data_IF_689984627559
#
_entry.id   IF_689984627559
#
_cell.length_a   1.000
_cell.length_b   1.000
_cell.length_c   1.000
_cell.angle_alpha   90.00
_cell.angle_beta   90.00
_cell.angle_gamma   90.00
#
_symmetry.space_group_name_H-M   'P 1'
#
loop_
_entity.id
_entity.type
_entity.pdbx_description
1 polymer ?
#
# COMPACT_ATOMS: atom_id res chain seq x y z
N UNK A 1 -15.29 -29.26 -6.32
CA UNK A 1 -14.47 -28.45 -6.76
C UNK A 1 -13.96 -27.78 -7.32
N UNK A 2 -14.98 -27.13 -8.12
CA UNK A 2 -15.29 -26.25 -9.53
C UNK A 2 -15.27 -24.86 -9.32
N UNK A 3 -15.32 -24.31 -8.08
CA UNK A 3 -15.68 -22.82 -7.25
C UNK A 3 -14.12 -22.42 -7.06
N UNK A 4 -13.55 -23.06 -6.45
CA UNK A 4 -11.81 -22.34 -6.59
C UNK A 4 -11.06 -21.96 -7.84
N UNK A 5 -11.24 -22.19 -9.14
CA UNK A 5 -10.85 -21.96 -10.40
C UNK A 5 -11.15 -20.40 -10.99
N UNK A 6 -12.60 -20.45 -10.69
CA UNK A 6 -13.23 -18.97 -10.85
C UNK A 6 -12.59 -17.71 -9.88
N UNK A 7 -12.71 -17.89 -8.48
CA UNK A 7 -12.37 -17.31 -7.95
C UNK A 7 -10.92 -16.77 -8.29
N UNK A 8 -10.20 -17.81 -8.47
CA UNK A 8 -8.32 -17.27 -8.51
C UNK A 8 -8.34 -16.12 -9.85
N UNK A 9 -9.21 -16.57 -10.91
CA UNK A 9 -9.77 -15.95 -12.37
C UNK A 9 -10.00 -14.53 -11.95
N UNK A 10 -10.94 -14.44 -11.56
CA UNK A 10 -11.27 -13.22 -11.23
C UNK A 10 -10.47 -12.25 -10.15
N UNK A 11 -9.75 -12.83 -9.44
CA UNK A 11 -8.49 -12.38 -8.84
C UNK A 11 -7.31 -11.38 -9.12
N UNK A 12 -7.48 -12.68 -10.54
CA UNK A 12 -5.58 -12.74 -11.02
C UNK A 12 -5.40 -11.48 -11.85
N UNK A 13 -6.38 -10.49 -12.23
CA UNK A 13 -5.91 -9.03 -13.19
C UNK A 13 -5.76 -7.91 -12.09
N UNK A 14 -6.71 -7.76 -10.78
CA UNK A 14 -6.11 -6.59 -9.57
C UNK A 14 -4.54 -7.23 -9.12
N UNK A 15 -4.81 -8.59 -8.84
CA UNK A 15 -3.58 -8.92 -8.10
C UNK A 15 -1.81 -8.43 -8.54
N UNK A 16 -1.98 -8.68 -10.61
CA UNK A 16 -0.84 -8.40 -11.52
C UNK A 16 -0.87 -6.70 -11.81
N UNK A 17 -2.07 -6.11 -11.46
CA UNK A 17 -1.75 -4.97 -11.49
C UNK A 17 -1.62 -4.08 -10.46
N UNK A 18 -1.87 -4.73 -9.04
CA UNK A 18 -1.31 -4.29 -7.90
C UNK A 18 0.43 -4.22 -7.73
N UNK A 19 1.06 -5.53 -8.51
CA UNK A 19 2.03 -5.67 -8.86
C UNK A 19 2.79 -4.78 -10.04
N UNK A 20 2.56 -5.08 -10.76
CA UNK A 20 2.42 -3.82 -12.24
C UNK A 20 2.42 -2.71 -11.98
N UNK A 21 1.21 -1.61 -10.65
CA UNK A 21 1.52 -0.51 -10.53
C UNK A 21 3.07 -0.40 -9.76
N UNK A 22 2.76 -1.39 -8.85
CA UNK A 22 4.37 -1.15 -7.89
C UNK A 22 5.61 -1.25 -8.48
N UNK A 23 5.79 -2.19 -9.85
CA UNK A 23 6.41 -2.39 -11.14
C UNK A 23 6.61 -0.84 -11.91
N UNK A 24 5.31 -0.39 -12.03
CA UNK A 24 5.45 0.32 -13.31
C UNK A 24 5.77 1.74 -12.53
N UNK A 25 5.61 1.71 -10.80
CA UNK A 25 5.88 2.91 -9.97
C UNK A 25 7.94 2.74 -9.65
N UNK A 26 8.26 2.06 -9.87
CA UNK A 26 9.51 1.19 -9.62
C UNK A 26 10.43 1.37 -11.00
N UNK A 27 9.45 1.35 -12.59
CA UNK A 27 9.98 1.99 -13.48
C UNK A 27 10.07 3.02 -13.75
N UNK A 28 8.89 4.15 -13.99
CA UNK A 28 8.58 5.22 -13.89
C UNK A 28 9.69 5.95 -12.82
N UNK A 29 9.17 5.50 -11.59
CA UNK A 29 10.94 6.19 -10.55
C UNK A 29 12.04 6.03 -11.17
N UNK A 30 12.60 4.87 -11.95
CA UNK A 30 13.34 4.72 -13.02
C UNK A 30 13.87 5.73 -13.64
N UNK A 31 12.60 6.54 -14.74
CA UNK A 31 12.07 6.86 -15.43
C UNK A 31 12.65 8.50 -15.44
N UNK A 32 12.12 8.53 -14.10
CA UNK A 32 12.08 10.05 -13.25
C UNK A 32 13.39 10.58 -13.12
N UNK A 33 13.94 9.68 -12.49
CA UNK A 33 15.46 9.93 -12.39
C UNK A 33 16.55 9.96 -13.25
N UNK A 34 15.96 9.78 -14.62
CA UNK A 34 16.83 9.73 -16.09
C UNK A 34 15.95 11.48 -16.85
N UNK A 35 15.19 11.61 -16.11
CA UNK A 35 14.78 13.32 -16.60
C UNK A 35 15.46 14.78 -15.44
N UNK A 36 16.20 14.66 -15.23
CA UNK A 36 16.50 16.00 -13.84
C UNK A 36 16.10 17.27 -14.75
N UNK A 37 14.44 17.56 -15.06
CA UNK A 37 14.07 18.65 -15.44
C UNK A 37 12.78 18.92 -13.94
N UNK A 38 13.18 19.55 -12.91
CA UNK A 38 12.52 20.04 -12.19
C UNK A 38 12.52 21.50 -12.26
N UNK A 39 11.58 22.11 -12.49
CA UNK A 39 11.19 23.43 -12.82
C UNK A 39 10.23 24.39 -11.86
N UNK A 40 11.19 25.27 -11.16
CA UNK A 40 10.76 25.83 -9.89
C UNK A 40 10.64 25.60 -8.63
N UNK A 41 10.57 26.94 -7.46
CA UNK A 41 11.40 27.80 -6.71
C UNK A 41 12.29 27.25 -5.72
N UNK A 42 12.40 26.12 -5.60
CA UNK A 42 13.29 25.08 -4.35
C UNK A 42 14.09 24.81 -5.15
N UNK A 43 15.37 24.81 -4.42
CA UNK A 43 16.98 24.22 -4.62
C UNK A 43 16.82 22.88 -4.84
N UNK A 44 16.87 22.54 -6.24
CA UNK A 44 16.37 21.35 -6.77
C UNK A 44 16.91 20.06 -6.43
N UNK A 45 18.51 19.98 -5.45
CA UNK A 45 18.22 18.96 -4.63
C UNK A 45 17.75 18.49 -3.59
N UNK A 46 16.78 20.11 -2.85
CA UNK A 46 16.03 19.46 -1.71
C UNK A 46 14.98 19.40 -1.87
N UNK A 47 14.31 19.27 -3.27
CA UNK A 47 13.01 18.37 -3.55
C UNK A 47 13.31 17.44 -4.18
N UNK A 48 14.33 17.08 -4.55
CA UNK A 48 14.36 15.72 -4.85
C UNK A 48 14.70 14.69 -3.70
N UNK A 49 15.55 15.61 -2.52
CA UNK A 49 15.85 14.80 -1.37
C UNK A 49 14.20 14.47 -0.62
N UNK A 50 13.73 15.52 -0.50
CA UNK A 50 11.89 15.32 0.03
C UNK A 50 11.07 13.88 -0.65
N UNK A 51 11.01 13.94 -1.82
CA UNK A 51 10.40 13.03 -2.72
C UNK A 51 11.16 11.84 -2.27
N UNK A 52 12.21 11.25 -2.34
CA UNK A 52 13.48 10.25 -1.87
C UNK A 52 12.98 10.38 -0.37
N UNK A 53 12.63 10.99 0.05
CA UNK A 53 11.77 10.45 1.54
C UNK A 53 10.95 9.97 1.88
N UNK A 54 10.02 10.93 1.09
CA UNK A 54 8.29 10.79 0.91
C UNK A 54 8.23 9.25 0.24
N UNK A 55 9.01 8.81 -0.84
CA UNK A 55 9.37 7.47 -1.26
C UNK A 55 9.56 6.47 -0.60
N UNK A 56 10.49 6.78 0.68
CA UNK A 56 11.39 5.53 1.30
C UNK A 56 10.33 4.98 2.24
N UNK A 57 9.35 6.26 2.79
CA UNK A 57 8.36 6.03 4.20
C UNK A 57 7.25 5.70 3.53
N UNK A 58 6.63 5.34 2.14
CA UNK A 58 5.62 4.48 1.59
C UNK A 58 5.64 2.70 2.37
N UNK A 59 6.30 1.73 1.88
CA UNK A 59 6.47 0.28 2.07
C UNK A 59 6.22 0.72 3.65
N UNK A 60 7.26 1.33 4.71
CA UNK A 60 6.93 1.14 6.11
C UNK A 60 5.60 1.51 6.40
N UNK A 61 4.86 3.14 6.26
CA UNK A 61 3.22 2.99 6.35
C UNK A 61 2.48 1.82 5.85
N UNK A 62 2.88 1.15 4.68
CA UNK A 62 2.15 0.17 4.14
C UNK A 62 2.42 -1.07 4.92
N UNK A 63 3.17 -1.16 5.49
CA UNK A 63 3.53 -2.58 6.96
C UNK A 63 2.53 -2.37 7.67
N UNK A 64 2.89 -0.91 8.48
CA UNK A 64 2.08 -0.56 9.72
C UNK A 64 0.84 -0.18 9.89
N UNK A 65 0.11 0.10 8.31
CA UNK A 65 -1.46 0.01 8.87
C UNK A 65 -2.26 -0.64 7.86
N UNK A 66 -1.19 -2.06 7.45
CA UNK A 66 -2.20 -3.01 7.08
C UNK A 66 -1.66 -3.79 8.35
N UNK A 67 -2.42 -5.29 7.90
CA UNK A 67 -2.73 -6.74 9.15
C UNK A 67 -1.13 -7.26 9.33
N UNK A 68 -0.40 -6.33 8.54
CA UNK A 68 1.15 -7.16 8.47
C UNK A 68 1.53 -7.55 10.05
N UNK A 69 1.75 -6.21 10.81
CA UNK A 69 2.35 -6.32 11.78
C UNK A 69 1.59 -7.94 13.65
N UNK A 70 0.12 -7.66 12.94
CA UNK A 70 -0.35 -8.65 13.64
C UNK A 70 -0.06 -10.15 12.88
N UNK A 71 0.22 -10.57 11.72
CA UNK A 71 0.20 -11.39 11.45
C UNK A 71 1.23 -12.12 11.60
N UNK A 72 2.70 -11.34 11.65
CA UNK A 72 3.98 -11.26 11.72
C UNK A 72 4.36 -11.46 13.17
N UNK A 73 3.67 -11.10 13.90
CA UNK A 73 4.19 -11.24 15.27
C UNK A 73 3.30 -12.29 15.95
N UNK A 74 1.95 -12.93 15.53
CA UNK A 74 1.78 -14.47 15.78
C UNK A 74 2.22 -15.07 15.34
N UNK A 75 3.03 -15.27 14.09
CA UNK A 75 4.07 -16.78 13.53
C UNK A 75 5.27 -16.15 14.43
N UNK A 76 5.99 -15.12 14.86
CA UNK A 76 6.71 -15.24 15.51
C UNK A 76 6.82 -16.01 17.12
N UNK A 77 5.87 -15.38 17.53
CA UNK A 77 5.23 -16.49 18.69
C UNK A 77 5.13 -17.87 18.39
N UNK A 78 4.90 -18.10 17.38
CA UNK A 78 4.76 -19.67 17.56
C UNK A 78 5.91 -20.23 16.71
N UNK A 79 6.78 -19.41 16.01
CA UNK A 79 8.28 -20.13 16.40
C UNK A 79 9.00 -20.21 17.56
N UNK A 80 9.06 -18.93 18.65
CA UNK A 80 9.33 -18.96 19.46
C UNK A 80 8.68 -20.15 20.76
N UNK A 81 7.82 -20.86 20.60
CA UNK A 81 7.05 -21.76 21.35
C UNK A 81 7.17 -23.16 20.97
N UNK A 82 8.18 -23.01 19.42
CA UNK A 82 8.66 -24.72 19.18
C UNK A 82 9.99 -24.94 19.35
N UNK A 83 10.50 -23.56 20.43
CA UNK A 83 12.05 -24.23 20.79
C UNK A 83 12.82 -24.50 20.31
N UNK A 84 12.96 -24.38 18.69
CA UNK A 84 13.77 -24.43 18.09
C UNK A 84 14.46 -23.25 17.52
N UNK A 85 15.23 -22.66 17.45
CA UNK A 85 15.49 -21.43 17.60
C UNK A 85 16.14 -21.08 15.68
N UNK A 86 16.24 -21.93 14.87
CA UNK A 86 16.90 -22.23 13.46
C UNK A 86 15.79 -21.98 12.34
N UNK A 87 14.50 -22.98 12.84
CA UNK A 87 13.35 -23.16 12.18
C UNK A 87 11.92 -22.88 12.54
N UNK A 88 11.53 -21.82 11.88
CA UNK A 88 11.85 -21.56 10.57
C UNK A 88 12.81 -19.99 10.48
N UNK A 89 13.31 -19.95 9.61
CA UNK A 89 14.36 -18.05 8.92
C UNK A 89 13.01 -17.50 8.99
N UNK A 90 13.68 -16.01 9.67
CA UNK A 90 12.93 -14.84 9.68
C UNK A 90 12.30 -14.56 7.93
N UNK A 91 13.08 -14.81 7.42
CA UNK A 91 13.08 -14.56 6.09
C UNK A 91 11.42 -15.40 5.61
N UNK A 92 11.10 -16.58 5.76
CA UNK A 92 9.88 -17.49 5.69
C UNK A 92 8.74 -16.85 6.38
N UNK A 93 9.21 -15.98 7.65
CA UNK A 93 7.87 -15.68 8.33
C UNK A 93 7.50 -14.49 7.76
N UNK A 94 8.35 -13.68 7.56
CA UNK A 94 8.37 -12.46 7.16
C UNK A 94 7.66 -12.60 5.72
N UNK A 95 7.86 -13.50 4.52
CA UNK A 95 7.39 -13.93 3.20
C UNK A 95 5.89 -14.06 3.28
N UNK A 96 5.80 -15.25 4.28
CA UNK A 96 4.41 -15.70 4.54
C UNK A 96 3.60 -14.91 4.89
N UNK A 97 4.04 -13.93 6.30
CA UNK A 97 2.99 -12.96 6.63
C UNK A 97 2.98 -11.80 5.40
N UNK A 98 4.11 -11.57 4.56
CA UNK A 98 3.41 -10.15 3.55
C UNK A 98 2.54 -11.29 2.27
N UNK A 99 2.54 -12.52 1.98
CA UNK A 99 1.84 -12.88 1.28
C UNK A 99 0.28 -12.93 1.69
N UNK A 100 0.38 -12.88 3.09
CA UNK A 100 -1.11 -13.18 3.68
C UNK A 100 -1.70 -11.92 4.02
N UNK A 101 -0.93 -11.23 4.43
CA UNK A 101 -1.52 -9.52 4.17
C UNK A 101 -2.17 -9.42 2.95
N UNK A 102 -1.18 -9.57 2.12
CA UNK A 102 -2.28 -9.20 0.29
C UNK A 102 -3.37 -10.03 0.26
N UNK A 103 -3.27 -11.48 0.84
CA UNK A 103 -4.66 -12.39 0.49
C UNK A 103 -6.10 -11.47 1.39
N UNK A 104 -5.38 -10.98 2.63
CA UNK A 104 -6.30 -10.30 3.41
C UNK A 104 -7.11 -8.87 3.06
N UNK A 105 -5.78 -8.03 2.50
CA UNK A 105 -6.53 -6.93 2.26
C UNK A 105 -6.79 -6.63 0.83
N UNK A 106 -7.06 -7.84 -0.08
CA UNK A 106 -7.59 -7.88 -1.25
C UNK A 106 -9.16 -7.23 -1.62
N UNK A 107 -9.70 -7.15 -0.74
CA UNK A 107 -11.30 -6.16 -0.49
C UNK A 107 -11.07 -4.92 -0.46
N UNK A 108 -9.99 -4.48 0.62
CA UNK A 108 -9.71 -2.87 0.79
C UNK A 108 -9.07 -2.36 -0.63
N UNK A 109 -8.38 -3.38 -1.20
CA UNK A 109 -7.96 -2.47 -2.20
C UNK A 109 -8.54 -2.48 -3.31
N UNK A 110 -9.66 -3.78 -3.63
CA UNK A 110 -11.04 -3.61 -4.49
C UNK A 110 -11.80 -2.26 -4.25
N UNK A 111 -12.50 -2.27 -3.22
CA UNK A 111 -13.28 -0.76 -2.65
C UNK A 111 -12.35 0.49 -2.71
N UNK A 112 -11.07 0.86 -2.84
CA UNK A 112 -10.02 1.64 -2.88
C UNK A 112 -9.91 2.06 -4.32
N UNK A 113 -10.14 1.18 -5.66
CA UNK A 113 -9.99 0.82 -6.90
C UNK A 113 -11.00 1.81 -7.16
N UNK A 114 -12.55 0.94 -6.80
CA UNK A 114 -13.32 1.30 -7.29
C UNK A 114 -14.05 2.92 -7.00
N UNK A 115 -13.72 3.55 -5.96
CA UNK A 115 -13.73 4.65 -5.45
C UNK A 115 -12.80 5.82 -6.48
N UNK A 116 -11.50 5.17 -6.59
CA UNK A 116 -10.75 6.54 -7.18
C UNK A 116 -10.45 6.26 -8.71
N UNK A 117 -11.34 4.99 -9.63
CA UNK A 117 -11.96 4.87 -10.36
C UNK A 117 -12.14 6.29 -11.37
N UNK A 118 -13.12 6.89 -10.72
CA UNK A 118 -13.56 8.21 -11.65
C UNK A 118 -12.36 9.62 -11.81
N UNK A 119 -11.37 9.25 -11.02
CA UNK A 119 -10.05 10.67 -10.56
C UNK A 119 -9.23 9.86 -11.27
N UNK A 120 -8.57 8.68 -11.45
CA UNK A 120 -7.68 8.28 -12.42
C UNK A 120 -7.79 8.44 -13.96
N UNK A 121 -9.37 8.13 -14.41
CA UNK A 121 -9.43 8.73 -15.62
C UNK A 121 -9.03 9.91 -16.32
N UNK A 122 -9.61 10.87 -15.10
CA UNK A 122 -8.94 12.87 -15.58
C UNK A 122 -7.58 12.58 -15.15
N UNK A 123 -6.87 11.37 -14.96
CA UNK A 123 -5.58 12.25 -14.65
C UNK A 123 -4.25 11.48 -15.59
N UNK A 124 -5.18 11.05 -16.79
CA UNK A 124 -4.06 9.91 -17.72
C UNK A 124 -3.78 10.98 -19.12
N UNK A 125 -3.83 12.12 -18.81
CA UNK A 125 -3.44 12.88 -20.09
C UNK A 125 -2.43 13.74 -19.43
N UNK A 126 -2.48 13.80 -17.84
CA UNK A 126 -1.81 14.96 -17.67
C UNK A 126 -0.24 14.22 -16.68
N UNK A 127 0.60 15.34 -16.50
CA UNK A 127 2.07 15.04 -16.08
C UNK A 127 1.86 14.72 -14.63
N UNK A 128 2.20 13.86 -13.74
CA UNK A 128 2.18 13.19 -12.28
C UNK A 128 2.71 14.38 -11.36
N UNK A 129 3.28 15.77 -11.63
CA UNK A 129 3.75 16.54 -10.78
C UNK A 129 3.55 17.96 -11.03
N UNK A 130 2.43 18.15 -12.01
CA UNK A 130 1.50 19.58 -12.17
C UNK A 130 0.76 20.02 -11.31
N UNK A 131 0.64 21.16 -10.82
CA UNK A 131 -0.27 21.61 -9.94
C UNK A 131 -1.60 21.64 -10.02
N UNK A 132 -2.28 20.89 -11.15
CA UNK A 132 -3.38 20.76 -11.37
C UNK A 132 -3.70 19.21 -10.96
N UNK A 133 -2.60 18.17 -10.92
CA UNK A 133 -2.37 17.23 -10.51
C UNK A 133 -2.29 16.84 -9.26
N UNK A 134 -1.55 17.89 -8.26
CA UNK A 134 -1.51 18.42 -6.92
C UNK A 134 -3.51 18.11 -6.37
N UNK A 135 -4.38 18.72 -6.84
CA UNK A 135 -5.73 18.93 -6.91
C UNK A 135 -6.36 17.58 -7.07
N UNK A 136 -6.39 17.25 -7.97
CA UNK A 136 -6.78 15.49 -8.32
C UNK A 136 -6.01 14.43 -7.42
N UNK A 137 -5.30 14.40 -6.79
CA UNK A 137 -4.61 13.49 -6.19
C UNK A 137 -5.42 14.19 -4.87
N UNK A 138 -5.68 15.29 -4.26
CA UNK A 138 -6.02 15.46 -2.98
C UNK A 138 -7.69 14.65 -2.87
N UNK A 139 -8.38 14.99 -4.05
CA UNK A 139 -9.79 14.31 -4.27
C UNK A 139 -9.62 13.13 -3.95
N UNK A 140 -8.64 12.28 -4.86
CA UNK A 140 -7.68 10.69 -4.57
C UNK A 140 -7.65 10.16 -3.32
N UNK A 141 -7.23 11.07 -2.92
CA UNK A 141 -6.56 10.65 -0.85
C UNK A 141 -8.23 10.76 -0.52
N UNK A 142 -8.65 11.90 -0.62
CA UNK A 142 -10.17 12.03 0.03
C UNK A 142 -11.12 10.97 -0.06
N UNK A 143 -11.01 10.49 -1.52
CA UNK A 143 -11.81 9.47 -1.65
C UNK A 143 -11.28 7.98 -0.77
N UNK A 144 -10.37 7.66 -1.70
CA UNK A 144 -9.61 6.30 -1.46
C UNK A 144 -9.17 6.72 0.64
N UNK A 145 -8.97 6.93 1.00
CA UNK A 145 -8.99 7.11 2.98
C UNK A 145 -10.49 6.48 3.49
N UNK A 146 -11.43 6.30 2.69
CA UNK A 146 -12.59 5.77 3.36
C UNK A 146 -12.44 4.36 3.39
N UNK A 147 -12.12 3.10 2.35
CA UNK A 147 -12.20 1.63 2.62
C UNK A 147 -11.44 1.51 4.00
N UNK A 148 -9.88 2.54 3.55
CA UNK A 148 -8.83 2.35 4.69
C UNK A 148 -9.55 2.84 5.79
N UNK A 149 -9.84 3.50 6.76
CA UNK A 149 -10.85 3.80 7.65
C UNK A 149 -12.07 2.68 8.22
N UNK A 150 -12.37 2.69 7.04
CA UNK A 150 -13.35 1.47 7.69
C UNK A 150 -12.86 -0.12 8.36
N UNK A 151 -11.86 -0.58 7.28
CA UNK A 151 -11.17 -1.34 7.46
C UNK A 151 -10.32 -1.30 9.20
N UNK A 152 -9.54 -0.19 9.48
CA UNK A 152 -9.00 0.09 10.86
C UNK A 152 -10.16 0.17 11.55
N UNK A 153 -11.42 1.05 11.69
CA UNK A 153 -12.63 1.28 12.44
C UNK A 153 -12.85 -0.32 12.60
N UNK A 154 -13.06 -1.41 11.94
CA UNK A 154 -13.33 -2.93 12.18
C UNK A 154 -12.21 -3.47 12.74
N UNK A 155 -11.30 -3.39 12.65
CA UNK A 155 -9.86 -3.80 13.71
C UNK A 155 -9.36 -2.99 15.21
N UNK A 156 -10.37 -2.21 15.68
CA UNK A 156 -9.82 -1.22 16.49
C UNK A 156 -10.89 -1.55 17.83
N UNK A 157 -10.67 -1.67 18.82
CA UNK A 157 -11.51 -1.96 20.17
C UNK A 157 -12.28 -0.37 20.10
N UNK A 158 -13.88 -0.70 20.43
CA UNK A 158 -14.00 0.36 20.83
C UNK A 158 -14.17 1.03 22.40
N UNK A 159 -13.00 0.38 23.33
CA UNK A 159 -12.97 0.89 24.55
C UNK A 159 -11.19 1.53 24.25
N UNK A 160 -10.32 1.00 23.12
CA UNK A 160 -9.08 2.32 22.77
C UNK A 160 -9.47 3.12 21.99
N UNK A 161 -10.67 3.13 21.37
CA UNK A 161 -11.44 4.43 20.57
C UNK A 161 -11.43 5.36 21.76
N UNK A 162 -12.58 4.97 22.63
CA UNK A 162 -12.70 5.97 23.63
C UNK A 162 -11.84 6.70 24.08
N UNK A 163 -10.70 5.25 24.98
CA UNK A 163 -9.72 6.65 25.91
C UNK A 163 -8.92 7.98 24.66
N UNK A 164 -9.05 8.29 23.94
CA UNK A 164 -8.81 8.82 23.13
C UNK A 164 -9.16 10.26 22.23
N UNK A 165 -10.92 9.66 22.62
CA UNK A 165 -11.68 10.67 22.53
C UNK A 165 -12.15 11.51 23.66
N UNK A 166 -12.29 10.79 24.98
CA UNK A 166 -12.55 11.61 25.92
C UNK A 166 -11.25 12.40 26.70
#
# INVERSE_FOLDING_TARGET
MMKLKEIFRKYRKPLALGFAVYALFCLAAGALWAQGKFEQPVSKPLMILFALVALALVPILLTMITSFVKIAVVLALIRNALGTQQIPPNQIITGLAMILTVYIMIPVGVEMYRQTESVIQTTSNQGLFSTATVGLLQEALNKGKEPMRAFLKKNTSNKDLTMFYS
#
